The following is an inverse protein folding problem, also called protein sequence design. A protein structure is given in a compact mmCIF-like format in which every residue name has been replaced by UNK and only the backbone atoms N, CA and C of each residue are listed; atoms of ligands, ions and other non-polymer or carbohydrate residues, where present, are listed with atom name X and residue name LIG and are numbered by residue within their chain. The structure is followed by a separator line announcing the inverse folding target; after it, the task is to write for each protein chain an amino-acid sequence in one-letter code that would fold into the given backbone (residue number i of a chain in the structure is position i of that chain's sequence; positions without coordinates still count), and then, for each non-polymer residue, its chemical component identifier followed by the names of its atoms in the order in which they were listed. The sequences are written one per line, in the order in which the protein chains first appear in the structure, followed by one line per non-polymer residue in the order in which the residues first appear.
data_IF_686755243450
#
_entry.id   IF_686755243450
#
_cell.length_a   1.000
_cell.length_b   1.000
_cell.length_c   1.000
_cell.angle_alpha   90.00
_cell.angle_beta   90.00
_cell.angle_gamma   90.00
#
_symmetry.space_group_name_H-M   'P 1'
#
loop_
_entity.id
_entity.type
_entity.pdbx_description
1 polymer ?
#
# COMPACT_ATOMS: atom_id res chain seq x y z
N UNK A 1 -15.07 1.32 2.07
CA UNK A 1 -14.05 0.91 2.41
C UNK A 1 -13.20 -0.38 3.03
N UNK A 2 -12.27 -0.25 2.67
CA UNK A 2 -11.39 -1.27 3.73
C UNK A 2 -10.70 -0.45 5.03
N UNK A 3 -11.46 -0.84 6.22
CA UNK A 3 -10.96 -0.37 7.46
C UNK A 3 -9.87 -0.97 7.79
N UNK A 4 -9.69 -2.05 7.43
CA UNK A 4 -8.26 -2.83 7.88
C UNK A 4 -7.24 -1.98 7.64
N UNK A 5 -7.18 -1.13 6.33
CA UNK A 5 -6.00 -0.84 5.65
C UNK A 5 -5.58 0.58 6.18
N UNK A 6 -5.74 1.52 5.78
CA UNK A 6 -5.06 2.94 5.98
C UNK A 6 -6.37 3.52 7.28
N UNK A 7 -7.56 3.28 7.47
CA UNK A 7 -8.43 4.11 8.24
C UNK A 7 -8.29 3.33 9.58
N UNK A 8 -7.88 1.98 9.71
CA UNK A 8 -6.98 1.53 11.16
C UNK A 8 -6.02 1.97 11.14
N UNK A 9 -5.32 1.34 10.27
CA UNK A 9 -3.59 1.85 9.84
C UNK A 9 -2.28 0.79 11.04
N UNK A 10 -2.92 0.26 11.94
CA UNK A 10 -2.25 -0.39 12.70
C UNK A 10 -2.36 -1.87 12.34
N UNK A 11 -2.80 -2.43 11.85
CA UNK A 11 -2.60 -4.28 11.11
C UNK A 11 -3.35 -4.79 12.20
N UNK A 12 -4.16 -4.41 12.90
CA UNK A 12 -4.63 -5.12 14.37
C UNK A 12 -6.43 -5.41 14.37
N UNK A 13 -6.90 -5.05 13.09
CA UNK A 13 -7.93 -5.21 13.12
C UNK A 13 -8.88 -5.83 11.43
N UNK A 14 -9.22 -6.45 10.83
CA UNK A 14 -10.01 -6.51 9.43
C UNK A 14 -11.46 -6.50 10.10
N UNK A 15 -12.25 -5.49 9.51
CA UNK A 15 -13.03 -4.48 8.87
C UNK A 15 -13.61 -4.04 7.83
N UNK A 16 -14.46 -3.85 7.19
CA UNK A 16 -15.28 -2.69 6.30
C UNK A 16 -16.18 -1.84 6.78
N UNK A 17 -16.29 -0.86 6.01
CA UNK A 17 -16.70 0.50 6.15
C UNK A 17 -17.76 1.17 4.86
N UNK A 18 -18.84 0.94 4.73
CA UNK A 18 -19.85 1.74 4.52
C UNK A 18 -20.13 3.44 4.48
N UNK A 19 -20.67 3.65 3.65
CA UNK A 19 -20.51 5.64 3.78
C UNK A 19 -21.60 6.14 2.60
N UNK A 20 -22.61 6.39 2.81
CA UNK A 20 -23.80 6.62 2.03
C UNK A 20 -23.65 8.38 2.45
N UNK A 21 -24.36 9.04 0.89
CA UNK A 21 -24.40 10.47 1.62
C UNK A 21 -25.86 10.46 2.14
N UNK A 22 -26.75 10.15 1.71
CA UNK A 22 -27.90 9.95 2.03
C UNK A 22 -28.81 8.44 2.54
N UNK A 23 -29.61 8.54 3.41
CA UNK A 23 -30.28 7.61 4.61
C UNK A 23 -31.63 7.86 3.59
N UNK A 24 -31.42 7.39 2.03
CA UNK A 24 -32.58 6.19 1.47
C UNK A 24 -33.00 5.06 1.56
N UNK A 25 -33.71 4.47 0.59
CA UNK A 25 -34.28 3.40 0.31
C UNK A 25 -33.32 2.36 0.51
N UNK A 26 -31.88 2.86 -0.66
CA UNK A 26 -31.03 2.08 -0.95
C UNK A 26 -30.06 1.58 0.66
N UNK A 27 -29.87 2.90 1.49
CA UNK A 27 -29.41 2.75 2.36
C UNK A 27 -30.06 1.53 3.35
N UNK A 28 -31.09 2.02 3.34
CA UNK A 28 -32.05 1.05 4.45
C UNK A 28 -32.00 -0.49 4.16
N UNK A 29 -31.85 -0.95 2.75
CA UNK A 29 -31.69 -2.09 2.53
C UNK A 29 -30.07 -2.53 2.49
N UNK A 30 -29.27 -1.78 2.81
CA UNK A 30 -27.91 -2.39 3.11
C UNK A 30 -27.79 -2.20 4.71
N UNK A 31 -28.36 -1.49 5.54
CA UNK A 31 -28.30 -1.53 6.58
C UNK A 31 -29.47 -2.61 7.02
N UNK A 32 -30.19 -2.88 6.59
CA UNK A 32 -31.12 -4.07 7.00
C UNK A 32 -30.52 -5.41 6.66
N UNK A 33 -29.86 -5.47 5.54
CA UNK A 33 -28.95 -6.27 4.87
C UNK A 33 -27.67 -6.90 6.35
N UNK A 34 -27.58 -5.53 6.36
CA UNK A 34 -26.06 -6.06 7.44
C UNK A 34 -26.74 -6.56 9.40
N UNK A 35 -27.98 -6.25 9.36
CA UNK A 35 -28.31 -6.23 10.43
C UNK A 35 -28.91 -7.87 10.53
N UNK A 36 -29.52 -8.09 9.31
CA UNK A 36 -29.98 -9.70 9.28
C UNK A 36 -28.49 -10.34 9.38
N UNK A 37 -27.83 -10.29 8.38
CA UNK A 37 -26.27 -11.51 8.09
C UNK A 37 -25.77 -11.57 9.39
N UNK A 38 -25.39 -10.05 10.03
CA UNK A 38 -24.78 -10.08 11.39
C UNK A 38 -23.37 -9.77 10.95
N UNK A 39 -23.04 -9.44 9.52
CA UNK A 39 -21.30 -9.19 9.48
C UNK A 39 -21.04 -7.89 9.68
N UNK A 40 -21.00 -7.86 11.26
CA UNK A 40 -20.64 -6.48 12.13
C UNK A 40 -19.55 -6.79 13.19
N UNK A 41 -18.53 -5.64 13.10
CA UNK A 41 -17.49 -5.79 13.78
C UNK A 41 -17.96 -5.90 15.31
N UNK A 42 -16.65 -6.42 16.36
CA UNK A 42 -16.66 -6.34 17.72
C UNK A 42 -16.71 -4.90 18.23
N UNK A 43 -16.95 -4.87 19.38
CA UNK A 43 -17.10 -3.46 19.88
C UNK A 43 -15.49 -3.02 20.13
N UNK A 44 -14.43 -3.94 20.48
CA UNK A 44 -13.13 -3.88 20.66
C UNK A 44 -12.70 -3.39 18.92
N UNK A 45 -12.85 -3.95 17.98
CA UNK A 45 -12.27 -3.45 16.90
C UNK A 45 -12.95 -2.23 16.75
N UNK A 46 -14.29 -2.07 16.62
CA UNK A 46 -14.68 -0.72 16.80
C UNK A 46 -13.75 0.31 17.20
N UNK A 47 -13.72 0.55 18.46
CA UNK A 47 -12.75 1.36 19.30
C UNK A 47 -11.30 1.22 18.83
N UNK A 48 -10.75 0.39 18.39
CA UNK A 48 -9.30 0.74 17.46
C UNK A 48 -9.35 1.36 16.77
N UNK A 49 -10.33 0.65 14.96
CA UNK A 49 -10.79 1.74 14.53
C UNK A 49 -10.94 3.03 14.43
N UNK A 50 -12.12 3.40 15.56
CA UNK A 50 -11.93 4.86 16.20
C UNK A 50 -10.26 5.50 16.91
N UNK A 51 -9.60 4.81 17.45
CA UNK A 51 -8.43 4.93 17.78
C UNK A 51 -7.53 5.41 16.70
N UNK A 52 -7.23 4.41 15.84
CA UNK A 52 -6.52 4.47 14.43
C UNK A 52 -7.34 5.77 13.44
N UNK A 53 -8.13 6.18 13.66
CA UNK A 53 -8.64 6.95 12.74
C UNK A 53 -8.50 8.85 13.13
N UNK A 54 -8.08 8.82 14.55
CA UNK A 54 -7.26 10.03 14.94
C UNK A 54 -5.79 10.58 14.52
N UNK A 55 -5.09 9.34 14.09
CA UNK A 55 -3.87 9.56 13.32
C UNK A 55 -4.11 9.89 11.88
N UNK A 56 -5.06 9.44 11.61
CA UNK A 56 -5.37 8.74 9.44
C UNK A 56 -4.52 9.94 8.81
N UNK A 57 -4.53 11.02 9.32
CA UNK A 57 -4.25 12.48 8.33
C UNK A 57 -2.65 12.43 8.29
N UNK A 58 -2.08 12.35 9.25
CA UNK A 58 -0.56 12.54 9.89
C UNK A 58 0.30 11.35 8.84
N UNK A 59 -0.76 10.12 9.48
CA UNK A 59 0.00 8.89 8.85
C UNK A 59 -0.06 8.55 7.51
N UNK A 60 -1.33 9.25 6.52
CA UNK A 60 -1.42 9.21 5.21
C UNK A 60 -0.20 10.11 4.49
N UNK A 61 0.31 11.44 5.19
CA UNK A 61 0.88 12.67 4.88
C UNK A 61 2.00 11.87 4.63
N UNK A 62 2.80 10.92 5.93
CA UNK A 62 3.87 10.94 6.22
C UNK A 62 4.30 9.63 5.29
N UNK A 63 3.20 8.37 5.02
CA UNK A 63 3.20 7.15 3.66
C UNK A 63 3.26 7.80 2.60
N UNK A 64 2.42 8.83 1.78
CA UNK A 64 2.47 9.80 0.52
C UNK A 64 4.11 9.96 0.49
N UNK A 65 4.74 10.91 1.60
CA UNK A 65 5.88 11.42 1.42
C UNK A 65 7.06 10.21 1.31
N UNK A 66 6.41 9.54 2.19
CA UNK A 66 7.99 8.26 2.03
C UNK A 66 7.59 7.46 0.40
N UNK A 67 6.26 7.22 0.12
CA UNK A 67 6.45 6.73 -1.29
C UNK A 67 6.73 7.41 -2.31
N UNK A 68 6.41 8.70 -2.42
CA UNK A 68 6.96 10.12 -3.07
C UNK A 68 8.92 9.92 -3.43
N UNK A 69 9.54 9.82 -2.18
CA UNK A 69 10.69 10.04 -2.10
C UNK A 69 11.48 8.54 -2.38
N UNK A 70 10.91 7.30 -2.49
CA UNK A 70 10.91 6.20 -3.01
C UNK A 70 11.29 6.10 -4.22
N UNK A 71 9.99 6.32 -4.82
CA UNK A 71 9.80 6.34 -6.12
C UNK A 71 10.69 7.34 -6.68
N UNK A 72 10.91 8.42 -6.64
CA UNK A 72 11.81 9.38 -6.98
C UNK A 72 13.60 8.91 -7.59
N UNK A 73 13.80 8.31 -6.44
CA UNK A 73 14.80 7.85 -5.63
C UNK A 73 15.23 6.57 -7.13
N UNK A 74 13.97 5.74 -7.19
CA UNK A 74 14.81 3.92 -7.40
C UNK A 74 13.98 4.32 -9.09
N UNK A 75 13.40 6.23 -9.83
CA UNK A 75 13.23 6.33 -11.17
C UNK A 75 14.12 5.68 -12.01
N UNK A 76 15.40 6.43 -11.82
CA UNK A 76 16.85 6.13 -12.34
C UNK A 76 17.48 4.87 -12.03
N UNK A 77 17.39 4.14 -10.87
CA UNK A 77 18.32 3.10 -10.27
C UNK A 77 18.63 2.11 -11.53
N UNK A 78 19.82 1.36 -11.59
CA UNK A 78 20.34 0.80 -12.32
C UNK A 78 19.67 -0.62 -12.50
N UNK A 79 19.31 -1.66 -10.92
CA UNK A 79 19.05 -2.24 -11.17
C UNK A 79 17.06 -2.69 -11.33
N UNK A 80 16.98 -1.37 -11.40
CA UNK A 80 15.28 -1.12 -11.50
C UNK A 80 14.71 -0.57 -13.28
N UNK A 81 13.81 -1.80 -13.17
CA UNK A 81 13.26 -1.94 -14.71
C UNK A 81 12.03 -0.63 -15.15
N UNK A 82 11.45 -0.08 -13.95
CA UNK A 82 9.91 1.06 -14.05
C UNK A 82 9.64 0.87 -12.26
N UNK A 83 9.85 2.14 -12.22
CA UNK A 83 8.75 2.27 -11.15
C UNK A 83 7.29 2.93 -11.30
N UNK A 84 6.32 2.58 -10.75
CA UNK A 84 4.67 2.50 -11.39
C UNK A 84 4.06 3.02 -9.79
N UNK A 85 3.96 4.88 -10.21
CA UNK A 85 3.76 5.20 -8.78
C UNK A 85 3.15 6.70 -9.79
N UNK A 86 1.91 7.21 -9.21
CA UNK A 86 1.09 7.87 -10.17
C UNK A 86 1.99 9.44 -9.50
N UNK A 87 2.66 9.33 -8.96
CA UNK A 87 3.44 10.73 -7.83
C UNK A 87 4.94 10.72 -9.12
N UNK A 88 5.46 10.44 -10.01
CA UNK A 88 5.89 10.91 -11.00
C UNK A 88 5.24 11.10 -12.59
N UNK A 89 5.90 11.93 -12.81
CA UNK A 89 5.47 12.72 -13.97
C UNK A 89 5.58 11.54 -15.06
N UNK A 90 6.38 10.70 -15.05
CA UNK A 90 6.23 9.73 -16.47
C UNK A 90 5.22 8.96 -16.40
N UNK A 91 4.63 8.31 -14.81
CA UNK A 91 3.95 7.53 -14.87
C UNK A 91 2.64 8.42 -16.03
N UNK A 92 2.46 7.01 -16.19
CA UNK A 92 0.65 6.94 -17.65
C UNK A 92 -0.32 7.66 -16.92
N UNK A 93 -0.48 7.54 -15.52
CA UNK A 93 -1.74 8.16 -15.39
C UNK A 93 -1.67 9.43 -14.30
N UNK A 94 -0.51 10.21 -14.21
CA UNK A 94 -0.09 10.99 -13.27
C UNK A 94 -0.92 12.24 -13.56
N UNK A 95 -0.94 12.71 -14.59
CA UNK A 95 -2.15 14.11 -15.33
C UNK A 95 -3.65 13.77 -14.84
N UNK A 96 -4.37 12.36 -14.89
CA UNK A 96 -5.63 11.75 -13.98
C UNK A 96 -5.14 12.47 -12.40
N UNK A 97 -4.48 11.55 -11.72
CA UNK A 97 -4.33 11.45 -10.37
C UNK A 97 -3.40 12.43 -9.84
N UNK A 98 -3.02 13.60 -10.68
CA UNK A 98 -2.67 15.33 -10.22
C UNK A 98 -4.07 15.93 -10.27
N UNK A 99 -5.47 15.39 -11.19
CA UNK A 99 -6.25 16.31 -11.08
C UNK A 99 -7.20 16.07 -9.62
N UNK A 100 -7.09 14.55 -9.93
CA UNK A 100 -8.53 13.95 -8.73
C UNK A 100 -7.46 13.89 -7.37
N UNK A 101 -6.37 13.81 -7.05
CA UNK A 101 -5.85 13.41 -5.63
C UNK A 101 -5.11 15.07 -5.04
N UNK A 102 -5.12 15.43 -3.77
CA UNK A 102 -4.64 16.69 -3.58
C UNK A 102 -4.11 15.70 -2.05
N UNK A 103 -2.82 16.21 -1.76
CA UNK A 103 -1.97 16.45 -0.71
C UNK A 103 -0.81 15.44 -0.68
N UNK A 104 -0.98 14.64 -2.11
CA UNK A 104 -0.07 13.05 -2.32
C UNK A 104 -0.29 12.55 -3.06
N UNK A 105 0.17 10.98 -3.50
CA UNK A 105 -0.39 10.00 -4.18
C UNK A 105 -0.19 8.66 -3.72
N UNK A 106 -1.02 8.79 -2.83
CA UNK A 106 -0.82 7.58 -1.51
C UNK A 106 0.84 7.23 -1.64
N UNK A 107 0.16 5.91 -0.60
CA UNK A 107 1.60 5.33 -0.01
C UNK A 107 1.69 3.85 -0.64
N UNK A 108 1.32 3.93 -1.74
CA UNK A 108 1.84 2.81 -2.46
C UNK A 108 2.44 2.56 -4.22
N UNK A 109 3.17 2.29 -3.99
CA UNK A 109 3.75 1.72 -5.54
C UNK A 109 4.23 0.54 -5.48
N UNK A 110 4.25 0.59 -6.96
CA UNK A 110 5.26 -0.83 -7.37
C UNK A 110 7.09 -0.90 -8.14
N UNK A 111 7.71 -1.64 -8.06
CA UNK A 111 9.05 -1.47 -8.70
C UNK A 111 9.21 -2.67 -9.78
N UNK A 112 9.77 -2.98 -10.79
CA UNK A 112 9.42 -3.92 -11.61
C UNK A 112 11.62 -3.95 -11.56
N UNK A 113 12.15 -5.45 -11.20
CA UNK A 113 13.49 -5.16 -10.98
C UNK A 113 14.32 -6.08 -12.02
N UNK A 114 15.01 -5.24 -12.23
CA UNK A 114 15.81 -6.19 -13.26
C UNK A 114 16.24 -8.02 -13.25
N UNK A 115 16.59 -8.46 -13.77
CA UNK A 115 16.98 -9.85 -14.00
C UNK A 115 15.33 -11.01 -13.38
N UNK A 116 14.26 -10.30 -13.74
CA UNK A 116 13.21 -11.22 -13.76
C UNK A 116 12.87 -11.79 -12.47
N UNK A 117 12.02 -12.54 -12.47
CA UNK A 117 11.32 -13.00 -11.13
C UNK A 117 12.10 -13.70 -10.08
N UNK A 118 13.42 -14.08 -10.07
CA UNK A 118 14.62 -14.51 -9.31
C UNK A 118 14.93 -12.94 -8.69
N UNK A 119 15.76 -12.18 -9.40
CA UNK A 119 15.85 -10.96 -8.75
C UNK A 119 14.77 -10.35 -7.99
N UNK A 120 13.96 -10.27 -8.03
CA UNK A 120 12.78 -9.59 -7.32
C UNK A 120 12.13 -10.50 -6.28
N UNK A 121 12.06 -11.84 -6.10
CA UNK A 121 11.99 -12.50 -4.77
C UNK A 121 13.43 -12.31 -3.89
N UNK A 122 14.44 -12.57 -4.70
CA UNK A 122 15.45 -12.63 -4.25
C UNK A 122 16.36 -11.08 -3.46
N UNK A 123 15.56 -9.57 -3.66
CA UNK A 123 15.21 -8.00 -3.31
C UNK A 123 14.43 -8.44 -2.19
N UNK A 124 13.04 -9.19 -2.14
CA UNK A 124 12.28 -9.01 -1.01
C UNK A 124 12.94 -10.07 -0.20
N UNK A 125 13.74 -10.74 -0.01
CA UNK A 125 14.29 -11.86 0.99
C UNK A 125 14.94 -11.14 1.40
N UNK A 126 16.06 -10.10 1.07
CA UNK A 126 16.93 -9.22 1.59
C UNK A 126 17.01 -8.14 2.38
N UNK A 127 15.46 -7.33 2.22
CA UNK A 127 14.79 -6.44 2.89
C UNK A 127 15.12 -6.73 4.50
N UNK A 128 15.56 -5.81 5.64
CA UNK A 128 15.34 -5.62 7.22
C UNK A 128 14.62 -4.87 7.54
N UNK A 129 14.32 -3.93 7.06
CA UNK A 129 13.14 -2.85 7.62
C UNK A 129 12.23 -3.09 7.03
N UNK A 130 11.86 -2.80 5.59
CA UNK A 130 10.37 -3.49 4.77
C UNK A 130 10.06 -4.93 5.20
N UNK A 131 8.81 -5.09 5.77
CA UNK A 131 8.15 -6.81 6.04
C UNK A 131 7.55 -7.19 4.68
N UNK A 132 8.09 -8.34 4.74
CA UNK A 132 7.17 -9.26 3.82
C UNK A 132 5.82 -9.84 4.18
N UNK A 133 5.31 -8.84 3.83
CA UNK A 133 3.90 -9.39 4.09
C UNK A 133 2.76 -8.83 2.81
N UNK A 134 1.52 -9.76 2.71
CA UNK A 134 0.41 -9.01 2.03
C UNK A 134 -0.04 -8.01 2.96
N UNK A 135 -0.85 -6.95 2.43
CA UNK A 135 -1.55 -5.95 2.82
C UNK A 135 -1.31 -4.65 2.35
N UNK A 136 -1.72 -3.35 3.44
CA UNK A 136 -1.08 -1.88 2.97
C UNK A 136 -1.49 -1.11 3.38
N UNK A 137 -1.29 0.26 4.03
CA UNK A 137 -1.73 1.50 4.27
C UNK A 137 -1.34 1.06 6.16
N UNK A 138 -0.33 0.04 6.53
CA UNK A 138 -0.37 0.20 8.01
C UNK A 138 1.15 1.31 8.55
N UNK A 139 1.09 1.59 9.58
CA UNK A 139 2.67 2.09 10.49
C UNK A 139 3.92 1.88 9.67
N UNK A 140 3.74 0.33 9.78
CA UNK A 140 5.16 -0.54 9.14
C UNK A 140 5.04 -0.51 7.43
N UNK A 141 6.29 -0.12 6.47
CA UNK A 141 6.56 -1.10 5.47
C UNK A 141 6.14 -1.71 5.14
N UNK A 142 5.95 -2.46 3.77
CA UNK A 142 4.92 -3.68 3.88
C UNK A 142 5.90 -4.52 2.00
N UNK A 143 6.52 -5.33 1.86
CA UNK A 143 6.76 -5.30 0.02
C UNK A 143 6.59 -6.87 0.46
N UNK A 144 6.27 -7.03 -0.76
CA UNK A 144 5.49 -8.31 -1.62
C UNK A 144 5.58 -8.44 -3.18
N UNK A 145 5.99 -9.88 -3.39
CA UNK A 145 6.44 -10.06 -4.49
C UNK A 145 4.85 -10.68 -5.14
N UNK A 146 4.16 -10.10 -6.32
CA UNK A 146 2.92 -9.91 -6.46
C UNK A 146 2.88 -11.80 -7.02
N UNK A 147 3.52 -11.99 -8.11
CA UNK A 147 3.40 -13.21 -8.78
C UNK A 147 3.69 -14.73 -7.89
N UNK A 148 4.51 -14.48 -6.88
CA UNK A 148 4.23 -15.35 -5.55
C UNK A 148 3.00 -15.60 -5.06
N UNK A 149 2.05 -14.63 -4.83
CA UNK A 149 1.00 -14.50 -4.09
C UNK A 149 -0.45 -14.39 -4.76
N UNK A 150 -0.48 -14.07 -5.96
CA UNK A 150 -1.35 -14.58 -7.12
C UNK A 150 -1.61 -15.94 -7.54
N UNK A 151 -0.09 -16.68 -7.93
CA UNK A 151 -0.18 -17.32 -8.75
C UNK A 151 -0.07 -17.50 -9.97
N UNK A 152 0.46 -18.82 -10.70
CA UNK A 152 0.11 -18.78 -12.28
C UNK A 152 -1.01 -17.53 -12.67
N UNK A 153 -0.53 -17.44 -14.36
CA UNK A 153 -1.65 -16.54 -14.84
C UNK A 153 -2.08 -15.21 -14.27
N UNK A 154 -1.54 -14.39 -12.70
CA UNK A 154 -1.75 -13.83 -12.72
C UNK A 154 -1.20 -12.21 -13.58
N UNK A 155 -1.96 -11.04 -13.84
CA UNK A 155 -2.10 -10.07 -14.61
C UNK A 155 -1.21 -9.19 -14.65
N UNK A 156 -0.27 -9.49 -13.45
CA UNK A 156 1.05 -8.93 -13.08
C UNK A 156 2.60 -9.36 -13.67
N UNK A 157 3.50 -8.39 -13.86
CA UNK A 157 4.84 -9.15 -14.60
C UNK A 157 5.51 -9.82 -13.61
N UNK A 158 6.17 -10.58 -13.72
CA UNK A 158 7.01 -12.40 -12.48
C UNK A 158 7.91 -10.65 -11.30
N UNK A 159 8.62 -9.88 -12.56
CA UNK A 159 9.69 -9.14 -11.65
C UNK A 159 8.79 -7.68 -10.65
N UNK A 160 7.93 -7.88 -10.50
CA UNK A 160 7.26 -6.78 -9.86
C UNK A 160 7.01 -7.25 -8.24
N UNK A 161 7.90 -6.10 -7.38
CA UNK A 161 7.59 -6.12 -6.11
C UNK A 161 6.53 -5.14 -5.90
N UNK A 162 5.41 -5.08 -4.96
CA UNK A 162 4.31 -4.39 -4.72
C UNK A 162 5.12 -3.25 -3.17
N UNK A 163 4.58 -2.30 -2.69
CA UNK A 163 5.11 -1.59 -1.64
C UNK A 163 4.08 -1.24 -0.89
N UNK A 164 4.17 -0.98 0.12
CA UNK A 164 3.59 -0.19 0.72
C UNK A 164 4.39 0.73 1.85
N UNK A 165 4.39 2.06 1.24
CA UNK A 165 5.08 2.94 2.48
C UNK A 165 4.48 3.19 3.73
N UNK A 166 4.73 2.57 4.60
CA UNK A 166 4.97 2.67 6.11
C UNK A 166 5.19 4.58 6.16
N UNK A 167 5.41 4.99 7.86
CA UNK A 167 5.90 5.89 8.36
C UNK A 167 7.11 6.11 9.16
N UNK A 168 7.94 4.88 8.88
CA UNK A 168 9.34 5.37 9.03
C UNK A 168 10.26 6.10 8.39
N UNK A 169 11.47 6.35 8.94
CA UNK A 169 12.33 7.34 8.62
C UNK A 169 12.57 6.77 6.61
N UNK A 170 11.96 8.18 5.77
CA UNK A 170 12.34 7.44 4.55
C UNK A 170 13.00 6.85 3.91
N UNK A 171 14.97 7.89 4.59
CA UNK A 171 15.80 7.57 4.02
C UNK A 171 16.50 5.90 4.43
N UNK A 172 15.83 5.32 5.65
CA UNK A 172 16.46 4.29 6.27
C UNK A 172 15.71 3.50 5.16
N UNK A 173 14.18 3.74 5.06
CA UNK A 173 13.52 2.79 3.64
C UNK A 173 14.44 2.71 2.13
N UNK A 174 14.66 4.02 2.18
CA UNK A 174 15.99 3.36 0.44
C UNK A 174 17.07 3.13 0.70
N UNK A 175 17.83 3.41 1.79
CA UNK A 175 18.52 2.48 2.32
C UNK A 175 18.33 1.10 2.40
N UNK A 176 17.51 0.47 2.78
CA UNK A 176 17.01 -0.79 2.78
C UNK A 176 16.85 -1.50 1.92
N UNK A 177 16.25 -0.90 0.43
CA UNK A 177 15.91 -1.08 -1.12
C UNK A 177 17.42 -1.33 -1.35
N UNK A 178 17.77 -0.41 -1.28
CA UNK A 178 19.51 -0.28 -1.86
C UNK A 178 20.29 -1.64 -1.42
N UNK A 179 20.36 -1.59 -0.24
CA UNK A 179 21.34 -2.69 0.05
C UNK A 179 20.52 -4.34 -0.68
N UNK A 180 19.24 -4.13 -0.66
CA UNK A 180 18.55 -5.62 -0.96
C UNK A 180 18.62 -5.67 -2.72
N UNK A 181 18.58 -4.49 -3.33
CA UNK A 181 19.01 -4.44 -5.01
C UNK A 181 20.51 -5.43 -5.11
N UNK A 182 21.15 -4.31 -4.94
CA UNK A 182 22.57 -4.91 -4.37
C UNK A 182 23.03 -6.56 -4.58
N UNK A 183 22.45 -6.65 -3.55
CA UNK A 183 22.54 -8.54 -3.57
C UNK A 183 22.75 -9.75 -4.68
N UNK A 184 21.65 -8.50 -6.03
CA UNK A 184 21.66 -9.41 -7.31
C UNK A 184 23.21 -9.32 -8.27
N UNK A 185 24.16 -9.01 -7.63
CA UNK A 185 25.22 -8.94 -8.32
C UNK A 185 25.73 -10.73 -8.74
#
# INVERSE_FOLDING_TARGET
HSATKYLNGHSDIVMGALVAKAEDDYWERVSGVRSRVGAIPGSFEAWLLLRGMRTLFPRVKAACANAQAVAEHFARHPRVEEVLYPGLKSHAGHAIAAKQMSGGFGGMLSIRVKGGEAAAVATAARVKLWKRATSLGGTESLIEHRGSVEGPGAPCPMDLLRLSAGIENGGDLIADLEQALDGNS
#
